data_IF_152716438689
#
_entry.id   IF_152716438689
#
_cell.length_a   1.000
_cell.length_b   1.000
_cell.length_c   1.000
_cell.angle_alpha   90.00
_cell.angle_beta   90.00
_cell.angle_gamma   90.00
#
_symmetry.space_group_name_H-M   'P 1'
#
loop_
_entity.id
_entity.type
_entity.pdbx_description
1 polymer ?
#
# COMPACT_ATOMS: atom_id res chain seq x y z
N UNK A 1 -12.17 -59.67 12.76
CA UNK A 1 -13.05 -58.71 12.68
C UNK A 1 -12.07 -57.65 13.47
N UNK A 2 -11.85 -56.78 12.13
CA UNK A 2 -10.89 -55.39 12.30
C UNK A 2 -12.34 -54.15 12.58
N UNK A 3 -11.90 -53.09 13.74
CA UNK A 3 -12.46 -52.10 14.45
C UNK A 3 -12.54 -51.50 13.10
N UNK A 4 -12.93 -50.55 12.71
CA UNK A 4 -13.35 -49.42 12.28
C UNK A 4 -12.88 -48.12 13.04
N UNK A 5 -11.97 -47.42 12.51
CA UNK A 5 -11.14 -46.18 13.08
C UNK A 5 -11.82 -44.87 12.09
N UNK A 6 -12.99 -44.63 13.39
CA UNK A 6 -13.76 -43.41 12.92
C UNK A 6 -13.11 -41.85 12.66
N UNK A 7 -13.09 -41.44 11.56
CA UNK A 7 -12.52 -39.85 11.25
C UNK A 7 -13.26 -38.98 12.00
N UNK A 8 -11.66 -38.86 12.24
CA UNK A 8 -11.81 -37.10 13.02
C UNK A 8 -11.51 -36.36 11.88
N UNK A 9 -12.42 -35.34 11.96
CA UNK A 9 -13.00 -34.03 11.24
C UNK A 9 -11.60 -33.24 11.71
N UNK A 10 -10.77 -32.72 10.09
CA UNK A 10 -9.80 -31.99 10.45
C UNK A 10 -10.52 -30.72 10.62
N UNK A 11 -10.61 -30.44 11.30
CA UNK A 11 -11.00 -29.04 11.92
C UNK A 11 -10.19 -27.61 10.77
N UNK A 12 -10.91 -27.72 9.64
CA UNK A 12 -10.43 -26.28 8.74
C UNK A 12 -10.40 -25.22 9.44
N UNK A 13 -8.94 -25.07 10.20
CA UNK A 13 -8.56 -23.25 10.32
C UNK A 13 -9.23 -22.42 9.46
N UNK A 14 -10.03 -21.86 10.01
CA UNK A 14 -10.87 -20.55 9.03
C UNK A 14 -10.09 -19.44 9.35
N UNK A 15 -9.11 -19.12 7.94
CA UNK A 15 -8.77 -17.78 8.06
C UNK A 15 -9.98 -16.89 8.75
N UNK A 16 -9.59 -16.08 9.80
CA UNK A 16 -10.64 -15.13 10.28
C UNK A 16 -10.94 -14.23 9.23
N UNK A 17 -12.04 -14.42 8.73
CA UNK A 17 -12.28 -13.31 7.19
C UNK A 17 -12.62 -12.19 8.12
N UNK A 18 -11.11 -11.38 8.05
CA UNK A 18 -11.72 -9.61 8.46
C UNK A 18 -12.65 -9.22 6.61
N UNK A 19 -13.98 -9.11 6.46
CA UNK A 19 -14.64 -8.87 5.53
C UNK A 19 -13.94 -7.86 4.72
N UNK A 20 -13.71 -8.27 3.60
CA UNK A 20 -13.32 -7.58 2.77
C UNK A 20 -13.53 -5.96 2.52
N UNK A 21 -14.51 -5.97 2.67
CA UNK A 21 -15.34 -4.49 2.48
C UNK A 21 -15.04 -3.57 4.00
N UNK A 22 -13.89 -4.11 5.00
CA UNK A 22 -13.47 -3.63 6.03
C UNK A 22 -12.14 -3.35 5.82
N UNK A 23 -11.40 -3.79 5.04
CA UNK A 23 -9.86 -3.38 4.28
C UNK A 23 -10.48 -2.30 3.38
N UNK A 24 -11.15 -2.00 2.84
CA UNK A 24 -11.19 -1.14 1.66
C UNK A 24 -10.88 0.29 1.53
N UNK A 25 -9.74 1.00 0.97
CA UNK A 25 -9.15 2.38 0.83
C UNK A 25 -10.95 3.10 1.26
N UNK A 26 -11.47 2.96 0.05
CA UNK A 26 -12.94 3.61 -0.09
C UNK A 26 -13.78 3.89 0.86
N UNK A 27 -14.24 2.79 1.89
CA UNK A 27 -14.56 2.45 3.03
C UNK A 27 -13.93 3.54 4.05
N UNK A 28 -12.74 3.03 4.43
CA UNK A 28 -12.34 3.89 5.41
C UNK A 28 -12.34 5.76 5.15
N UNK A 29 -12.24 5.98 3.69
CA UNK A 29 -12.45 7.35 3.61
C UNK A 29 -13.65 7.60 3.93
N UNK A 30 -14.72 7.08 3.38
CA UNK A 30 -16.10 7.12 3.64
C UNK A 30 -16.27 7.32 4.86
N UNK A 31 -15.51 6.57 5.98
CA UNK A 31 -15.92 6.68 7.32
C UNK A 31 -15.87 6.97 8.13
N UNK A 32 -14.51 8.15 7.74
CA UNK A 32 -13.23 9.11 8.18
C UNK A 32 -14.36 10.54 8.03
N UNK A 33 -14.80 10.59 6.62
CA UNK A 33 -15.65 11.79 6.70
C UNK A 33 -17.08 11.89 7.10
N UNK A 34 -17.56 10.87 7.28
CA UNK A 34 -18.81 10.64 7.96
C UNK A 34 -18.86 10.77 9.44
N UNK A 35 -17.91 10.12 9.81
CA UNK A 35 -17.44 10.61 11.53
C UNK A 35 -17.37 11.77 11.86
N UNK A 36 -16.29 12.50 10.71
CA UNK A 36 -16.29 14.08 11.19
C UNK A 36 -17.10 15.01 11.06
N UNK A 37 -18.08 14.83 9.89
CA UNK A 37 -18.99 15.68 9.81
C UNK A 37 -20.20 16.44 10.95
N UNK A 38 -19.86 15.64 12.04
CA UNK A 38 -20.99 16.15 13.42
C UNK A 38 -19.68 17.19 14.75
N UNK A 39 -17.83 16.85 14.10
CA UNK A 39 -17.19 17.35 15.06
C UNK A 39 -17.12 19.17 14.90
N UNK A 40 -16.80 19.27 15.72
CA UNK A 40 -16.23 21.04 15.77
C UNK A 40 -14.82 21.61 14.99
N UNK A 41 -14.27 20.79 14.94
CA UNK A 41 -13.18 20.94 13.88
C UNK A 41 -13.36 20.93 12.60
N UNK A 42 -14.05 19.89 11.81
CA UNK A 42 -14.95 20.02 10.56
C UNK A 42 -15.72 21.18 10.45
N UNK A 43 -16.62 21.58 11.20
CA UNK A 43 -17.27 22.81 11.01
C UNK A 43 -16.38 24.07 10.93
N UNK A 44 -15.85 24.45 11.31
CA UNK A 44 -14.47 25.19 10.99
C UNK A 44 -13.66 25.31 9.84
N UNK A 45 -13.69 24.11 9.24
CA UNK A 45 -12.92 24.13 7.94
C UNK A 45 -13.88 23.76 6.53
N UNK A 46 -14.88 22.93 7.02
CA UNK A 46 -15.96 22.62 6.30
C UNK A 46 -16.54 23.83 5.51
N UNK A 47 -16.71 24.73 5.45
CA UNK A 47 -17.20 26.63 4.75
C UNK A 47 -16.42 26.60 3.70
N UNK A 48 -14.59 25.79 3.73
CA UNK A 48 -14.13 26.33 2.89
C UNK A 48 -12.99 25.21 1.93
N UNK A 49 -13.58 24.19 2.59
CA UNK A 49 -12.93 22.45 2.17
C UNK A 49 -14.05 21.74 2.33
N UNK A 50 -14.11 20.78 0.80
CA UNK A 50 -14.39 19.83 0.49
C UNK A 50 -13.79 18.34 0.25
N UNK A 51 -13.95 17.11 0.58
CA UNK A 51 -13.56 16.15 -0.03
C UNK A 51 -14.36 15.59 -0.70
N UNK A 52 -14.13 14.78 -1.95
CA UNK A 52 -15.12 14.56 -3.13
C UNK A 52 -14.19 13.09 -3.25
N UNK A 53 -14.68 11.38 -3.08
CA UNK A 53 -14.66 10.78 -3.44
C UNK A 53 -15.20 10.29 -5.05
N UNK A 54 -14.28 9.48 -5.75
CA UNK A 54 -14.75 8.79 -6.96
C UNK A 54 -15.95 8.19 -6.84
N UNK A 55 -16.51 8.47 -8.25
CA UNK A 55 -18.21 7.52 -8.06
C UNK A 55 -17.82 6.52 -8.05
N UNK A 56 -16.95 5.53 -8.86
CA UNK A 56 -16.51 4.21 -8.68
C UNK A 56 -15.24 4.19 -7.84
N UNK A 57 -14.72 3.00 -7.46
CA UNK A 57 -13.49 2.60 -6.95
C UNK A 57 -12.18 2.66 -7.67
N UNK A 58 -12.39 3.70 -8.88
CA UNK A 58 -11.16 4.15 -9.68
C UNK A 58 -10.70 4.99 -9.30
N UNK A 59 -9.31 5.52 -10.21
CA UNK A 59 -8.64 6.99 -10.00
C UNK A 59 -9.24 8.01 -10.16
N UNK A 60 -9.16 9.31 -9.24
CA UNK A 60 -10.18 10.47 -9.24
C UNK A 60 -9.97 11.19 -10.74
N UNK A 61 -8.85 10.26 -11.71
CA UNK A 61 -8.72 10.92 -13.08
C UNK A 61 -8.06 10.00 -13.65
N UNK A 62 -8.82 9.52 -15.54
CA UNK A 62 -7.71 8.99 -15.92
C UNK A 62 -5.78 9.41 -16.05
N UNK A 63 -5.51 8.77 -16.50
CA UNK A 63 -3.79 9.02 -15.87
C UNK A 63 -2.98 8.85 -17.21
N UNK A 64 -3.67 7.45 -18.16
CA UNK A 64 -2.96 7.02 -19.29
C UNK A 64 -4.31 7.88 -20.54
N UNK A 65 -3.45 8.93 -20.61
CA UNK A 65 -3.87 9.88 -22.16
C UNK A 65 -3.55 9.65 -23.15
N UNK A 66 -2.33 8.95 -23.38
CA UNK A 66 -0.47 8.83 -24.18
C UNK A 66 -0.37 10.57 -24.79
N UNK A 67 -0.69 11.15 -23.61
CA UNK A 67 0.07 13.16 -24.13
C UNK A 67 1.10 13.03 -23.26
N UNK A 68 1.38 12.29 -22.17
CA UNK A 68 2.51 12.77 -20.73
C UNK A 68 3.86 12.52 -21.11
N UNK A 69 4.74 13.02 -21.11
CA UNK A 69 5.87 13.56 -21.45
C UNK A 69 6.72 12.61 -20.42
N UNK A 70 5.91 12.28 -19.47
CA UNK A 70 6.51 11.50 -17.71
C UNK A 70 5.59 10.14 -18.57
N UNK A 71 6.87 8.88 -18.04
CA UNK A 71 6.25 7.65 -18.06
C UNK A 71 5.32 7.59 -17.07
N UNK A 72 4.09 7.52 -17.34
CA UNK A 72 2.86 7.02 -16.87
C UNK A 72 2.67 5.30 -16.85
N UNK A 73 2.12 4.95 -16.05
CA UNK A 73 1.52 3.32 -16.00
C UNK A 73 0.22 2.75 -15.49
N UNK A 74 0.34 1.42 -15.51
CA UNK A 74 -0.54 0.70 -14.85
C UNK A 74 0.46 -0.50 -13.63
N UNK A 75 0.14 -0.61 -12.16
CA UNK A 75 0.82 -1.57 -11.83
C UNK A 75 -0.39 -2.38 -11.13
N UNK A 76 -0.08 -3.80 -11.30
CA UNK A 76 -0.55 -4.49 -11.11
C UNK A 76 -0.37 -4.98 -9.30
N UNK A 77 -1.35 -4.88 -8.60
CA UNK A 77 -1.53 -5.10 -6.83
C UNK A 77 -2.17 -5.83 -6.50
N UNK A 78 -1.74 -7.43 -5.73
CA UNK A 78 -2.58 -7.87 -5.24
C UNK A 78 -3.20 -7.41 -4.04
N UNK A 79 -2.59 -6.22 -3.57
CA UNK A 79 -3.29 -6.32 -1.72
C UNK A 79 -4.65 -5.07 -2.39
N UNK A 80 -4.70 -3.86 -3.40
CA UNK A 80 -5.56 -3.85 -3.81
C UNK A 80 -6.73 -4.69 -4.94
N UNK A 81 -6.39 -5.90 -4.97
CA UNK A 81 -6.45 -6.81 -6.07
C UNK A 81 -6.67 -6.34 -7.25
N UNK A 82 -6.20 -5.51 -8.01
CA UNK A 82 -6.50 -4.57 -9.42
C UNK A 82 -5.66 -3.49 -9.82
N UNK A 83 -5.57 -3.49 -10.78
CA UNK A 83 -4.22 -2.51 -11.59
C UNK A 83 -4.18 -1.09 -10.82
N UNK A 84 -3.10 -0.42 -10.33
CA UNK A 84 -3.30 1.34 -9.71
C UNK A 84 -2.43 1.68 -10.84
N UNK A 85 -2.96 3.13 -11.91
CA UNK A 85 -2.50 3.90 -12.16
C UNK A 85 -1.63 4.29 -11.61
N UNK A 86 -0.24 4.79 -12.36
CA UNK A 86 0.91 5.80 -11.67
C UNK A 86 1.30 7.04 -12.71
N UNK A 87 1.62 8.12 -12.53
CA UNK A 87 1.95 9.14 -13.20
C UNK A 87 3.66 9.42 -13.42
N UNK A 88 3.94 8.90 -12.21
CA UNK A 88 5.42 8.76 -12.36
C UNK A 88 6.23 7.47 -11.73
N UNK A 89 7.62 7.59 -11.94
CA UNK A 89 8.45 6.11 -11.53
C UNK A 89 8.49 6.13 -10.29
N UNK A 90 8.19 7.44 -9.42
CA UNK A 90 8.40 7.69 -7.94
C UNK A 90 6.86 7.04 -7.45
N UNK A 91 6.01 7.24 -8.05
CA UNK A 91 4.70 6.90 -7.42
C UNK A 91 4.83 5.07 -7.53
N UNK A 92 4.88 4.54 -9.24
CA UNK A 92 5.42 3.24 -8.97
C UNK A 92 6.42 2.56 -8.03
N UNK A 93 7.34 3.24 -7.77
CA UNK A 93 8.19 2.77 -6.80
C UNK A 93 7.46 2.95 -5.18
N UNK A 94 6.69 3.78 -5.29
CA UNK A 94 5.71 3.83 -3.44
C UNK A 94 5.27 2.13 -3.59
N UNK A 95 4.59 2.18 -5.00
CA UNK A 95 3.17 1.14 -5.43
C UNK A 95 3.78 -0.34 -4.91
N UNK A 96 5.35 -0.41 -5.52
CA UNK A 96 6.24 -1.47 -5.46
C UNK A 96 6.70 -1.92 -3.65
N UNK A 97 6.66 -0.60 -2.91
CA UNK A 97 7.39 -1.03 -1.86
C UNK A 97 6.19 -1.41 -1.25
N UNK A 98 5.11 -0.27 -1.52
CA UNK A 98 3.98 -0.62 -0.63
C UNK A 98 3.25 -2.27 -0.29
N UNK A 99 3.72 -2.66 -1.49
CA UNK A 99 3.34 -4.19 -1.97
C UNK A 99 4.28 -5.02 -0.88
N UNK A 100 5.46 -4.81 -0.86
CA UNK A 100 6.23 -5.50 0.46
C UNK A 100 6.15 -5.35 1.81
N UNK A 101 5.80 -4.17 1.99
CA UNK A 101 5.75 -3.82 3.51
C UNK A 101 4.34 -3.83 4.10
N UNK A 102 4.93 -5.24 4.58
CA UNK A 102 3.92 -6.26 5.62
C UNK A 102 2.87 -5.17 6.60
N UNK A 103 3.38 -4.04 7.16
CA UNK A 103 2.30 -2.76 7.89
C UNK A 103 1.33 -2.33 6.88
N UNK A 104 1.50 -2.85 5.56
CA UNK A 104 0.68 -2.38 4.72
C UNK A 104 -0.57 -2.94 4.35
N UNK A 105 -2.02 -2.66 4.63
CA UNK A 105 -3.09 -4.05 4.28
C UNK A 105 -3.61 -3.83 3.00
N UNK A 106 -3.76 -2.83 2.61
CA UNK A 106 -4.75 -1.99 1.26
C UNK A 106 -3.95 -0.49 0.92
N UNK A 107 -4.12 -0.62 -0.35
CA UNK A 107 -3.49 0.51 -0.80
C UNK A 107 -4.51 0.98 -2.31
N UNK A 108 -4.19 2.76 -2.60
CA UNK A 108 -5.12 2.94 -3.75
C UNK A 108 -4.54 4.06 -4.14
N UNK A 109 -4.32 4.44 -5.46
CA UNK A 109 -3.98 5.58 -6.21
C UNK A 109 -5.11 6.75 -6.24
N UNK A 110 -4.66 7.58 -6.47
CA UNK A 110 -5.84 9.22 -6.33
C UNK A 110 -6.98 8.85 -5.58
N UNK A 111 -6.85 8.38 -4.61
CA UNK A 111 -7.74 8.18 -3.68
C UNK A 111 -9.18 9.13 -3.89
N UNK A 112 -8.85 10.45 -3.65
CA UNK A 112 -9.87 11.51 -3.30
C UNK A 112 -9.70 12.75 -3.92
N UNK A 113 -10.21 13.65 -4.19
CA UNK A 113 -9.96 15.03 -4.60
C UNK A 113 -10.06 16.10 -3.08
N UNK A 114 -9.12 16.83 -3.10
CA UNK A 114 -9.36 18.20 -1.68
C UNK A 114 -9.85 19.25 -2.74
N UNK A 115 -10.98 19.75 -2.06
CA UNK A 115 -11.39 21.31 -2.65
C UNK A 115 -11.26 22.28 -1.68
N UNK A 116 -10.48 23.15 -1.89
CA UNK A 116 -10.82 24.11 -0.87
C UNK A 116 -10.68 25.56 -0.92
N UNK A 117 -10.63 26.64 -0.59
CA UNK A 117 -10.03 27.89 -0.72
C UNK A 117 -9.04 28.23 0.16
N UNK A 118 -7.87 28.51 -0.43
CA UNK A 118 -6.86 29.20 -0.13
C UNK A 118 -6.34 30.68 -0.24
N UNK A 119 -6.35 31.37 0.42
CA UNK A 119 -5.92 32.72 0.31
C UNK A 119 -6.93 33.44 -0.70
N UNK A 120 -8.53 33.63 -0.47
CA UNK A 120 -9.25 33.78 -1.38
C UNK A 120 -9.97 32.91 -2.98
N UNK A 121 -8.04 32.28 -3.14
CA UNK A 121 -8.13 31.77 -4.45
C UNK A 121 -8.91 29.85 -4.34
N UNK A 122 -9.52 29.49 -4.61
CA UNK A 122 -10.57 27.99 -5.34
C UNK A 122 -9.23 27.55 -5.72
N UNK A 123 -8.70 26.08 -4.85
CA UNK A 123 -7.55 25.16 -5.28
C UNK A 123 -8.08 23.50 -5.24
N UNK A 124 -7.65 22.79 -5.82
CA UNK A 124 -7.48 21.69 -6.05
C UNK A 124 -6.60 20.93 -5.37
N UNK A 125 -7.08 19.62 -5.29
CA UNK A 125 -5.72 18.87 -4.94
C UNK A 125 -5.95 17.28 -4.92
N UNK A 126 -5.36 16.56 -5.80
CA UNK A 126 -5.39 14.48 -5.89
C UNK A 126 -4.37 14.22 -4.98
N UNK A 127 -4.13 13.69 -4.05
CA UNK A 127 -2.96 12.64 -3.32
C UNK A 127 -2.87 11.67 -4.30
N UNK A 128 -1.56 11.35 -4.32
CA UNK A 128 -0.88 10.12 -5.17
C UNK A 128 -1.34 8.83 -4.49
N UNK A 129 -1.42 8.91 -3.52
CA UNK A 129 -2.18 7.27 -3.15
C UNK A 129 -2.62 7.51 -1.51
N UNK A 130 -3.41 6.55 -0.95
CA UNK A 130 -3.72 6.42 0.21
C UNK A 130 -3.10 5.00 0.61
N UNK A 131 -2.94 4.55 1.83
CA UNK A 131 -2.67 3.52 2.33
C UNK A 131 -3.81 3.34 3.91
N UNK A 132 -3.92 1.62 3.79
CA UNK A 132 -4.52 1.38 4.84
C UNK A 132 -3.39 0.32 5.97
N UNK A 133 -3.03 1.29 6.86
CA UNK A 133 -1.60 0.22 7.54
C UNK A 133 -2.75 -0.90 8.77
N UNK A 134 -1.89 -1.85 9.00
CA UNK A 134 -1.94 -3.23 9.67
C UNK A 134 -2.74 -2.64 10.95
N UNK A 135 -2.58 -1.59 11.33
CA UNK A 135 -2.88 -1.15 12.48
C UNK A 135 -4.34 -0.50 12.41
N UNK A 136 -5.43 -0.49 10.98
CA UNK A 136 -5.78 0.55 10.46
C UNK A 136 -5.90 2.17 10.16
N UNK A 137 -4.53 2.71 10.68
CA UNK A 137 -4.38 4.13 10.15
C UNK A 137 -4.60 3.58 8.59
N UNK A 138 -5.00 4.84 8.43
CA UNK A 138 -5.40 5.51 6.66
C UNK A 138 -4.22 6.70 6.91
N UNK A 139 -3.34 6.52 5.59
CA UNK A 139 -2.26 7.47 4.93
C UNK A 139 -3.03 8.02 3.99
N UNK A 140 -2.58 9.22 3.95
CA UNK A 140 -2.66 9.65 2.32
C UNK A 140 -1.31 10.28 2.31
N UNK A 141 -0.66 10.57 0.96
CA UNK A 141 0.65 9.98 0.75
C UNK A 141 0.84 10.87 -0.65
N UNK A 142 1.77 11.76 -0.17
CA UNK A 142 1.86 12.75 -1.59
C UNK A 142 3.53 11.89 -1.74
N UNK A 143 3.71 11.98 -3.18
CA UNK A 143 4.80 11.52 -3.75
C UNK A 143 6.13 12.45 -4.43
N UNK A 144 6.88 13.18 -4.08
CA UNK A 144 8.04 14.10 -5.18
C UNK A 144 8.95 12.90 -4.69
N UNK A 145 9.91 13.49 -5.64
CA UNK A 145 11.13 13.06 -6.76
C UNK A 145 12.71 13.46 -5.20
N UNK A 146 12.81 14.44 -4.56
CA UNK A 146 13.39 15.11 -3.68
C UNK A 146 12.75 15.93 -2.94
N UNK A 147 13.63 16.61 -2.14
CA UNK A 147 13.19 17.49 -0.83
C UNK A 147 12.97 19.20 -1.84
N UNK A 148 13.53 19.10 -3.13
CA UNK A 148 13.45 20.45 -3.78
C UNK A 148 12.24 20.41 -4.29
N UNK A 149 11.20 19.66 -4.61
CA UNK A 149 10.30 19.56 -5.03
C UNK A 149 9.11 20.31 -4.33
N UNK A 150 9.70 20.53 -2.84
CA UNK A 150 8.86 21.28 -1.49
C UNK A 150 9.51 22.63 -1.66
N UNK A 151 10.26 23.51 -2.59
CA UNK A 151 10.82 24.59 -2.14
C UNK A 151 10.16 25.40 -2.70
N UNK A 152 8.81 25.24 -3.52
CA UNK A 152 7.49 26.46 -3.57
C UNK A 152 6.84 26.27 -2.42
N UNK A 153 6.87 27.50 -1.77
CA UNK A 153 6.10 28.14 -0.58
C UNK A 153 4.47 27.80 -1.08
N UNK A 154 4.16 28.61 -1.96
CA UNK A 154 2.91 28.48 -2.04
C UNK A 154 1.84 26.53 -2.40
N UNK A 155 2.90 26.11 -2.75
CA UNK A 155 2.47 24.47 -3.09
C UNK A 155 2.65 24.08 -1.39
N UNK A 156 3.86 24.28 -0.66
CA UNK A 156 3.49 23.81 0.87
C UNK A 156 2.50 24.21 1.86
N UNK A 157 2.17 25.85 1.35
CA UNK A 157 1.21 25.91 1.79
C UNK A 157 -0.27 25.15 1.86
N UNK A 158 -0.34 24.79 0.27
CA UNK A 158 -1.14 23.77 0.37
C UNK A 158 -1.17 22.61 0.33
N UNK A 159 -0.18 22.22 0.91
CA UNK A 159 0.27 20.65 1.89
C UNK A 159 0.05 20.65 3.08
N UNK A 160 -0.06 21.20 3.68
CA UNK A 160 0.10 22.19 4.75
C UNK A 160 -1.60 21.99 5.21
N UNK A 161 -2.41 23.03 4.51
CA UNK A 161 -4.03 23.23 4.63
C UNK A 161 -4.08 21.65 4.21
N UNK A 162 -4.06 20.77 3.26
CA UNK A 162 -4.18 18.84 3.17
C UNK A 162 -3.99 18.36 4.10
N UNK A 163 -2.92 18.62 4.99
CA UNK A 163 -2.18 18.14 6.24
C UNK A 163 -3.58 18.01 7.56
N UNK A 164 -3.79 19.30 7.56
CA UNK A 164 -5.11 19.63 8.70
C UNK A 164 -6.31 19.42 8.39
N UNK A 165 -6.40 19.63 7.17
CA UNK A 165 -8.14 18.62 6.50
C UNK A 165 -8.06 16.82 6.93
N UNK A 166 -7.01 16.37 6.43
CA UNK A 166 -6.63 15.29 6.82
C UNK A 166 -6.55 14.94 8.33
N UNK A 167 -5.80 15.57 9.11
CA UNK A 167 -5.86 15.49 10.36
C UNK A 167 -7.47 15.65 11.65
N UNK A 168 -8.12 16.58 10.79
CA UNK A 168 -9.57 16.75 10.96
C UNK A 168 -10.38 15.36 10.96
N UNK A 169 -10.25 14.91 9.74
CA UNK A 169 -10.54 13.48 9.52
C UNK A 169 -10.52 12.27 10.03
N UNK A 170 -9.10 12.16 10.70
CA UNK A 170 -8.82 11.25 11.61
C UNK A 170 -7.70 10.59 10.49
N UNK A 171 -6.82 10.82 9.50
CA UNK A 171 -6.26 10.72 8.28
C UNK A 171 -4.92 11.15 8.70
N UNK A 172 -3.51 10.59 8.64
CA UNK A 172 -2.57 10.86 8.24
C UNK A 172 -2.01 11.32 7.35
N UNK A 173 -1.44 12.93 7.16
CA UNK A 173 -0.73 12.88 5.72
C UNK A 173 0.95 12.87 5.40
N UNK A 174 1.23 12.66 4.45
CA UNK A 174 2.79 12.29 4.59
C UNK A 174 3.34 12.30 2.74
N UNK A 175 4.70 13.20 3.57
CA UNK A 175 5.37 13.68 1.64
C UNK A 175 6.57 12.44 1.89
N UNK A 176 6.20 11.24 0.85
CA UNK A 176 7.48 10.50 0.29
C UNK A 176 8.36 10.92 -0.48
N UNK A 177 9.37 10.47 -0.59
CA UNK A 177 10.40 10.60 -1.35
C UNK A 177 10.70 9.50 -2.32
N UNK A 178 10.69 9.46 -3.75
CA UNK A 178 11.00 8.52 -4.14
C UNK A 178 12.87 7.92 -4.65
N UNK A 179 13.44 8.93 -4.75
CA UNK A 179 14.61 9.00 -5.06
C UNK A 179 15.33 8.00 -4.09
N UNK A 180 15.10 8.05 -2.58
CA UNK A 180 15.48 6.77 -1.56
C UNK A 180 14.96 5.25 -2.33
N UNK A 181 13.83 5.70 -2.70
CA UNK A 181 12.71 4.29 -3.05
C UNK A 181 13.47 3.44 -4.24
N UNK A 182 14.01 4.47 -5.30
CA UNK A 182 14.65 3.86 -6.65
C UNK A 182 16.23 3.76 -6.25
N UNK A 183 17.32 4.40 -5.03
CA UNK A 183 18.31 4.30 -4.92
C UNK A 183 18.77 2.91 -5.13
N UNK A 184 20.18 2.32 -5.24
CA UNK A 184 20.76 1.19 -5.69
C UNK A 184 20.83 0.64 -4.50
N UNK A 185 20.28 -0.12 -3.24
CA UNK A 185 20.91 -0.11 -2.00
C UNK A 185 20.39 -1.69 -1.87
N UNK A 186 20.87 -2.40 -0.69
CA UNK A 186 20.21 -3.67 -0.76
C UNK A 186 18.97 -3.68 -0.31
N UNK A 187 18.43 -2.71 0.57
CA UNK A 187 16.98 -2.72 0.71
C UNK A 187 16.00 -2.95 -0.26
N UNK A 188 16.66 -2.28 -1.12
CA UNK A 188 15.47 -1.59 -2.52
C UNK A 188 15.86 -2.87 -3.30
N UNK A 189 17.14 -3.48 -3.78
CA UNK A 189 17.48 -4.93 -4.05
C UNK A 189 16.36 -6.09 -3.87
N UNK A 190 16.02 -6.30 -2.48
CA UNK A 190 15.24 -7.12 -1.61
C UNK A 190 13.96 -7.01 -2.43
N UNK A 191 13.53 -5.82 -2.21
CA UNK A 191 12.13 -5.47 -2.70
C UNK A 191 11.46 -5.48 -3.92
N UNK A 192 12.80 -5.78 -4.80
CA UNK A 192 12.37 -5.93 -6.31
C UNK A 192 12.87 -7.34 -6.14
N UNK A 193 13.84 -8.05 -5.63
CA UNK A 193 13.43 -9.65 -5.67
C UNK A 193 11.82 -10.06 -4.57
N UNK A 194 11.63 -9.48 -4.51
CA UNK A 194 10.61 -10.24 -3.91
C UNK A 194 9.44 -9.78 -5.05
N UNK A 195 9.47 -8.81 -5.37
CA UNK A 195 8.61 -8.26 -6.90
C UNK A 195 8.66 -9.22 -7.56
N UNK A 196 10.02 -10.05 -7.97
CA UNK A 196 9.61 -10.56 -9.38
C UNK A 196 8.81 -12.02 -8.88
N UNK A 197 8.99 -12.68 -7.59
CA UNK A 197 8.10 -13.58 -7.48
C UNK A 197 6.46 -13.35 -6.63
N UNK A 198 6.02 -12.08 -7.24
CA UNK A 198 4.88 -11.47 -6.45
C UNK A 198 3.89 -12.30 -6.99
N UNK A 199 4.00 -12.75 -8.36
CA UNK A 199 2.99 -13.83 -8.79
C UNK A 199 3.19 -15.16 -8.57
N UNK A 200 4.18 -15.41 -8.18
CA UNK A 200 4.04 -17.21 -7.65
C UNK A 200 2.85 -17.32 -7.39
N UNK A 201 2.62 -18.63 -7.72
CA UNK A 201 1.30 -19.16 -6.93
C UNK A 201 2.23 -20.06 -5.74
N UNK A 202 1.41 -20.25 -4.78
CA UNK A 202 1.65 -21.17 -3.44
C UNK A 202 0.57 -21.56 -2.78
N UNK A 203 0.27 -23.18 -2.40
CA UNK A 203 -0.99 -23.66 -1.69
C UNK A 203 -1.17 -23.15 -0.17
N UNK A 204 -1.76 -23.88 0.63
CA UNK A 204 -2.09 -24.27 1.62
C UNK A 204 -0.63 -24.65 2.62
N UNK A 205 -0.58 -25.88 2.01
CA UNK A 205 0.65 -26.45 2.54
C UNK A 205 2.13 -25.87 2.35
N UNK A 206 2.41 -24.78 1.17
CA UNK A 206 3.48 -24.70 1.40
C UNK A 206 3.62 -22.95 2.59
N UNK A 207 2.39 -22.54 2.84
CA UNK A 207 2.32 -21.55 3.98
C UNK A 207 2.20 -22.24 5.13
N UNK A 208 1.63 -23.38 5.64
CA UNK A 208 1.81 -24.25 6.68
C UNK A 208 3.10 -25.21 6.78
N UNK A 209 4.00 -24.67 5.96
CA UNK A 209 5.45 -25.09 6.10
C UNK A 209 6.56 -24.42 6.65
N UNK A 210 5.66 -22.81 6.13
CA UNK A 210 6.65 -21.85 6.32
C UNK A 210 6.02 -21.33 7.64
N UNK A 211 5.03 -21.46 8.20
CA UNK A 211 4.70 -20.91 9.65
C UNK A 211 5.34 -22.08 10.58
N UNK A 212 5.35 -23.64 10.21
CA UNK A 212 5.59 -24.60 11.28
C UNK A 212 7.48 -23.80 11.25
N UNK A 213 8.11 -24.00 10.26
CA UNK A 213 9.68 -23.61 10.50
C UNK A 213 9.56 -21.70 11.37
N UNK A 214 9.07 -21.44 11.02
CA UNK A 214 9.03 -19.59 11.59
C UNK A 214 8.56 -19.95 13.39
N UNK A 215 7.62 -21.30 13.43
CA UNK A 215 7.47 -21.15 15.05
C UNK A 215 8.21 -21.57 15.56
N UNK A 216 8.55 -22.82 15.24
CA UNK A 216 9.86 -23.85 15.81
C UNK A 216 11.15 -22.93 16.14
N UNK A 217 11.32 -21.66 15.61
CA UNK A 217 12.67 -20.78 15.32
C UNK A 217 12.83 -20.36 16.32
N UNK A 218 14.23 -20.25 17.25
CA UNK A 218 14.23 -19.39 18.05
C UNK A 218 14.87 -18.06 18.25
N UNK A 219 15.04 -17.70 16.63
CA UNK A 219 15.70 -16.56 16.15
C UNK A 219 15.40 -16.56 14.68
N UNK A 220 15.92 -15.40 13.90
CA UNK A 220 15.11 -15.14 12.58
C UNK A 220 15.80 -16.25 11.36
N UNK A 221 15.32 -17.07 10.60
CA UNK A 221 15.43 -17.74 9.83
C UNK A 221 16.15 -17.43 8.64
N UNK A 222 17.12 -17.77 7.52
CA UNK A 222 17.39 -17.53 6.33
C UNK A 222 16.85 -18.13 5.50
N UNK A 223 16.00 -17.26 4.48
CA UNK A 223 15.65 -17.26 3.47
C UNK A 223 15.72 -19.22 2.83
N UNK A 224 17.08 -18.74 2.58
CA UNK A 224 17.48 -20.29 2.05
C UNK A 224 17.27 -21.21 3.04
N UNK A 225 16.93 -21.55 4.33
CA UNK A 225 16.17 -22.61 5.20
C UNK A 225 14.62 -22.90 4.54
N UNK A 226 14.01 -21.74 4.59
CA UNK A 226 12.46 -21.89 4.14
C UNK A 226 12.45 -22.37 2.54
N UNK A 227 13.63 -21.49 2.12
CA UNK A 227 13.41 -22.55 0.32
C UNK A 227 13.54 -23.95 0.20
N UNK A 228 14.32 -24.21 0.74
CA UNK A 228 14.91 -26.05 1.22
C UNK A 228 13.89 -26.85 1.83
N UNK A 229 13.32 -26.09 2.53
CA UNK A 229 11.91 -26.76 3.53
C UNK A 229 10.52 -26.74 2.25
N UNK A 230 10.47 -25.65 1.20
CA UNK A 230 9.90 -25.68 0.44
C UNK A 230 9.62 -26.69 -0.68
N UNK A 231 11.45 -27.34 -0.76
CA UNK A 231 11.78 -28.30 -1.71
C UNK A 231 12.28 -27.24 -2.94
N UNK A 232 11.84 -26.01 -3.11
CA UNK A 232 12.29 -25.09 -4.15
C UNK A 232 14.35 -25.42 -4.60
N UNK A 233 14.55 -26.29 -5.25
CA UNK A 233 16.31 -25.97 -5.30
C UNK A 233 16.69 -25.14 -6.54
N UNK A 234 15.28 -24.31 -7.05
CA UNK A 234 15.76 -22.47 -7.68
C UNK A 234 16.74 -22.05 -6.94
N UNK A 235 16.44 -21.77 -5.78
CA UNK A 235 16.58 -21.01 -5.07
C UNK A 235 18.19 -21.15 -4.77
N UNK A 236 18.20 -22.36 -4.31
CA UNK A 236 19.75 -22.73 -4.25
C UNK A 236 20.58 -22.00 -5.29
N UNK A 237 20.22 -22.28 -6.58
CA UNK A 237 21.56 -21.93 -8.02
C UNK A 237 22.04 -20.32 -7.40
N UNK A 238 20.74 -19.78 -7.19
CA UNK A 238 21.19 -18.12 -6.64
C UNK A 238 21.82 -17.79 -5.62
N UNK A 239 21.73 -18.88 -4.90
CA UNK A 239 22.81 -18.37 -3.48
C UNK A 239 23.70 -18.98 -3.69
N UNK A 240 24.50 -19.95 -4.56
CA UNK A 240 25.60 -20.99 -4.60
C UNK A 240 26.72 -19.81 -5.92
N UNK A 241 25.69 -18.93 -6.64
CA UNK A 241 26.37 -18.01 -7.60
C UNK A 241 27.08 -16.77 -6.60
N UNK A 242 26.84 -16.83 -5.52
CA UNK A 242 26.98 -15.34 -4.82
C UNK A 242 28.29 -16.13 -3.48
N UNK A 243 28.58 -17.40 -3.37
CA UNK A 243 29.70 -17.85 -2.81
C UNK A 243 30.87 -18.09 -3.53
N UNK A 244 31.21 -18.00 -4.96
CA UNK A 244 32.32 -17.89 -5.58
C UNK A 244 32.69 -16.30 -6.71
N UNK A 245 32.69 -15.87 -5.97
CA UNK A 245 32.85 -14.25 -6.08
C UNK A 245 33.82 -13.65 -5.54
#
# INVERSE_FOLDING_TARGET
MPKQITGETTARLKHQDVPEAEMSVRALLQAGLTRAKDSADWSSISAATRVVLPAADGPMREVITGRSIRPTGSYASRKAGRPLAFESMNERAVFVHSEVDTRVANYLSQPCRFEFVLDGVRRSYVPDCARILSDGTLEILEVKGDRRDLDDVDYRRKLDHVAQACRVVGWSFRVVFGAPLRARTIRNATVQLIQHHRLAQYGAKDVFVVHDRLAAAASPLPLGELARALGNEVVQTAAARRGNA
#
